data_IF_451664025267
#
_entry.id   IF_451664025267
#
_cell.length_a   1.000
_cell.length_b   1.000
_cell.length_c   1.000
_cell.angle_alpha   90.00
_cell.angle_beta   90.00
_cell.angle_gamma   90.00
#
_symmetry.space_group_name_H-M   'P 1'
#
loop_
_entity.id
_entity.type
_entity.pdbx_description
1 polymer ?
#
# COMPACT_ATOMS: atom_id res chain seq x y z
N UNK A 1 9.84 -2.67 9.34
CA UNK A 1 8.72 -3.03 7.96
C UNK A 1 9.80 -3.08 6.46
N UNK A 2 8.95 -4.11 5.84
CA UNK A 2 9.91 -4.59 4.59
C UNK A 2 8.65 -4.99 3.71
N UNK A 3 9.19 -4.44 1.85
CA UNK A 3 7.82 -4.67 1.18
C UNK A 3 8.25 -4.90 -0.15
N UNK A 4 7.57 -5.29 -0.65
CA UNK A 4 7.91 -5.72 -2.14
C UNK A 4 6.74 -4.75 -2.99
N UNK A 5 6.83 -3.51 -3.74
CA UNK A 5 5.95 -2.95 -4.01
C UNK A 5 6.58 -2.16 -5.80
N UNK A 6 5.66 -1.91 -6.64
CA UNK A 6 5.94 -1.31 -7.65
C UNK A 6 7.01 -0.44 -7.98
N UNK A 7 7.28 0.50 -6.83
CA UNK A 7 8.11 1.51 -6.68
C UNK A 7 9.66 1.35 -6.37
N UNK A 8 9.65 0.58 -5.76
CA UNK A 8 10.86 -0.67 -5.80
C UNK A 8 11.60 -1.20 -6.51
N UNK A 9 10.86 -1.49 -7.98
CA UNK A 9 11.88 -2.22 -9.15
C UNK A 9 11.95 -3.40 -8.92
N UNK A 10 11.19 -4.58 -7.84
CA UNK A 10 11.70 -5.49 -7.57
C UNK A 10 13.13 -5.93 -6.52
N UNK A 11 13.46 -4.77 -6.04
CA UNK A 11 14.25 -4.79 -5.04
C UNK A 11 13.33 -4.88 -3.41
N UNK A 12 14.10 -5.94 -2.52
CA UNK A 12 13.19 -5.76 -0.80
C UNK A 12 13.58 -4.34 -0.53
N UNK A 13 12.47 -3.59 0.07
CA UNK A 13 12.54 -2.39 0.61
C UNK A 13 12.95 -3.06 2.49
N UNK A 14 13.67 -2.25 3.24
CA UNK A 14 13.46 -2.51 4.63
C UNK A 14 13.64 -1.06 5.17
N UNK A 15 12.67 -0.82 6.71
CA UNK A 15 12.69 0.08 6.76
C UNK A 15 11.54 1.00 6.40
N UNK A 16 11.39 2.60 6.59
CA UNK A 16 10.45 3.05 6.63
C UNK A 16 10.83 4.73 5.83
N UNK A 17 12.23 4.75 6.04
CA UNK A 17 12.11 5.88 4.68
C UNK A 17 11.67 6.02 3.27
N UNK A 18 12.06 5.05 3.03
CA UNK A 18 11.74 4.68 1.31
C UNK A 18 10.10 5.42 1.24
N UNK A 19 8.90 4.83 2.05
CA UNK A 19 7.94 5.46 1.79
C UNK A 19 7.66 6.74 2.47
N UNK A 20 7.98 7.25 3.31
CA UNK A 20 8.40 9.04 4.00
C UNK A 20 8.40 9.67 2.59
N UNK A 21 9.22 9.60 1.77
CA UNK A 21 9.35 10.34 0.27
C UNK A 21 7.62 11.04 -0.52
N UNK A 22 6.78 9.67 0.06
CA UNK A 22 5.79 9.34 -0.72
C UNK A 22 4.61 10.57 -0.58
N UNK A 23 4.62 10.16 1.50
CA UNK A 23 4.13 11.56 2.56
C UNK A 23 4.91 13.03 1.89
N UNK A 24 5.96 13.16 2.29
CA UNK A 24 6.33 14.60 2.51
C UNK A 24 6.39 15.25 0.86
N UNK A 25 6.36 14.47 -0.14
CA UNK A 25 6.45 15.40 -1.62
C UNK A 25 5.31 14.49 -2.34
N UNK A 26 4.47 13.59 -1.97
CA UNK A 26 3.28 13.40 -2.82
C UNK A 26 1.89 13.69 -2.45
N UNK A 27 1.76 14.52 -1.41
CA UNK A 27 0.81 15.37 -1.11
C UNK A 27 0.49 16.44 -1.87
N UNK A 28 1.20 17.10 -2.44
CA UNK A 28 1.28 18.40 -3.15
C UNK A 28 0.98 18.22 -4.46
N UNK A 29 0.30 17.26 -5.39
CA UNK A 29 -0.08 17.06 -6.46
C UNK A 29 -1.26 17.10 -6.45
N UNK A 30 -1.35 18.53 -7.57
CA UNK A 30 -3.06 18.95 -7.30
C UNK A 30 -4.08 17.73 -8.17
N UNK A 31 -3.21 17.14 -9.04
CA UNK A 31 -4.37 15.85 -9.83
C UNK A 31 -4.55 14.89 -8.81
N UNK A 32 -4.64 14.88 -7.49
CA UNK A 32 -5.04 13.51 -6.52
C UNK A 32 -6.90 13.71 -6.70
N UNK A 33 -7.32 13.26 -7.33
CA UNK A 33 -8.52 13.40 -7.78
C UNK A 33 -9.08 12.33 -6.78
N UNK A 34 -10.44 12.26 -6.15
CA UNK A 34 -11.04 11.91 -4.68
C UNK A 34 -10.95 9.88 -5.41
N UNK A 35 -9.78 9.44 -4.54
CA UNK A 35 -9.70 8.22 -4.73
C UNK A 35 -10.67 7.20 -3.81
N UNK A 36 -11.13 5.85 -4.30
CA UNK A 36 -12.05 5.55 -3.59
C UNK A 36 -11.25 4.29 -3.45
N UNK A 37 -10.92 3.68 -1.92
CA UNK A 37 -10.18 2.06 -2.02
C UNK A 37 -11.20 1.34 -1.48
N UNK A 38 -11.21 -0.23 -1.76
CA UNK A 38 -11.72 -0.59 -1.34
C UNK A 38 -10.88 -2.12 -1.01
N UNK A 39 -11.02 -3.11 -0.34
CA UNK A 39 -10.31 -4.71 0.38
C UNK A 39 -11.45 -5.61 -0.32
N UNK A 40 -11.01 -6.05 -1.20
CA UNK A 40 -12.12 -7.39 -1.51
C UNK A 40 -11.11 -8.22 -1.27
N UNK A 41 -12.46 -9.34 -0.64
CA UNK A 41 -12.19 -10.77 -0.18
C UNK A 41 -11.26 -10.56 0.60
N UNK A 42 -11.03 -9.76 1.93
CA UNK A 42 -10.00 -10.62 2.93
C UNK A 42 -9.70 -11.87 3.52
N UNK A 43 -8.58 -12.39 3.12
CA UNK A 43 -8.57 -13.69 3.86
C UNK A 43 -7.60 -13.40 4.92
N UNK A 44 -7.32 -14.16 6.37
CA UNK A 44 -6.76 -13.62 7.26
C UNK A 44 -6.24 -14.96 7.80
N UNK A 45 -4.90 -15.69 7.90
CA UNK A 45 -4.42 -16.21 9.03
C UNK A 45 -3.35 -16.31 9.56
N UNK A 46 -4.38 -16.60 11.12
CA UNK A 46 -3.62 -16.42 12.32
C UNK A 46 -2.36 -17.34 12.25
N UNK A 47 -1.04 -17.07 12.81
CA UNK A 47 0.09 -17.70 12.81
C UNK A 47 0.81 -17.46 14.43
N UNK A 48 -0.08 -18.00 15.13
CA UNK A 48 0.30 -18.24 17.05
C UNK A 48 -0.58 -17.33 17.82
N UNK A 49 0.27 -16.96 18.58
CA UNK A 49 -0.24 -15.79 19.57
C UNK A 49 0.05 -14.23 19.16
N UNK A 50 0.90 -13.58 18.61
CA UNK A 50 1.37 -12.97 18.44
C UNK A 50 1.72 -12.32 16.67
N UNK A 51 1.41 -13.49 15.74
CA UNK A 51 1.17 -12.99 14.49
C UNK A 51 0.16 -13.53 13.50
N UNK A 52 0.11 -12.38 12.57
CA UNK A 52 -0.90 -13.08 11.67
C UNK A 52 -1.04 -12.48 10.02
N UNK A 53 -1.24 -12.98 9.52
CA UNK A 53 -0.73 -12.74 7.73
C UNK A 53 -2.16 -12.31 6.92
N UNK A 54 -3.01 -11.67 6.57
CA UNK A 54 -3.60 -11.21 5.67
C UNK A 54 -3.55 -10.88 4.39
N UNK A 55 -4.01 -11.53 3.18
CA UNK A 55 -3.88 -11.44 1.80
C UNK A 55 -5.45 -11.14 0.90
N UNK A 56 -5.41 -10.18 0.82
CA UNK A 56 -6.48 -9.13 -0.13
C UNK A 56 -6.25 -8.80 -1.14
N UNK A 57 -7.15 -8.07 -2.46
CA UNK A 57 -7.18 -7.63 -3.55
C UNK A 57 -7.70 -6.23 -3.24
N UNK A 58 -6.75 -5.25 -3.29
CA UNK A 58 -6.53 -3.62 -3.13
C UNK A 58 -7.28 -3.36 -4.80
N UNK A 59 -8.64 -2.65 -4.46
CA UNK A 59 -9.50 -2.14 -5.61
C UNK A 59 -9.02 -0.46 -5.11
N UNK A 60 -8.98 0.20 -6.63
CA UNK A 60 -9.06 1.99 -6.13
C UNK A 60 -9.42 1.93 -7.57
N UNK A 61 -10.11 3.24 -7.26
CA UNK A 61 -10.95 3.90 -8.04
C UNK A 61 -10.77 5.03 -8.19
N UNK A 62 -10.65 5.76 -9.49
CA UNK A 62 -10.57 7.08 -9.65
C UNK A 62 -11.29 7.47 -10.49
N UNK A 63 -12.24 8.75 -11.04
CA UNK A 63 -12.48 9.35 -11.99
C UNK A 63 -11.25 9.39 -12.86
N UNK A 64 -11.36 8.74 -14.25
CA UNK A 64 -10.21 9.08 -15.70
C UNK A 64 -11.23 10.41 -15.45
N UNK A 65 -10.28 11.77 -16.36
CA UNK A 65 -10.83 12.52 -16.40
C UNK A 65 -10.94 12.58 -18.30
#
# INVERSE_FOLDING_TARGET
MTCFEPEALGNLIEGVEFHRFYFDYGNNNPRKGQLHTTMLNPNVHVMGEEGACIAYVRLTQYMDR
#
